data_IF_757632421173
#
_entry.id   IF_757632421173
#
_cell.length_a   1.000
_cell.length_b   1.000
_cell.length_c   1.000
_cell.angle_alpha   90.00
_cell.angle_beta   90.00
_cell.angle_gamma   90.00
#
_symmetry.space_group_name_H-M   'P 1'
#
loop_
_entity.id
_entity.type
_entity.pdbx_description
1 polymer ?
#
# COMPACT_ATOMS: atom_id res chain seq x y z
N UNK A 1 7.87 -22.64 17.46
CA UNK A 1 7.18 -22.60 18.62
C UNK A 1 7.46 -22.05 19.97
N UNK A 2 7.94 -20.81 19.79
CA UNK A 2 8.27 -19.61 21.31
C UNK A 2 8.10 -18.06 20.34
N UNK A 3 6.94 -17.25 19.14
CA UNK A 3 6.76 -16.08 19.39
C UNK A 3 5.89 -15.89 20.53
N UNK A 4 5.19 -16.16 21.17
CA UNK A 4 3.83 -16.03 22.63
C UNK A 4 4.77 -15.78 23.62
N UNK A 5 5.90 -15.54 24.09
CA UNK A 5 6.74 -15.66 25.62
C UNK A 5 7.03 -14.28 25.79
N UNK A 6 7.12 -13.11 24.48
CA UNK A 6 7.98 -12.14 24.60
C UNK A 6 7.13 -10.99 25.26
N UNK A 7 5.53 -11.19 25.04
CA UNK A 7 4.84 -10.14 25.12
C UNK A 7 4.76 -10.00 26.76
N UNK A 8 4.32 -11.20 27.96
CA UNK A 8 4.01 -10.70 29.02
C UNK A 8 5.14 -9.79 29.86
N UNK A 9 6.28 -9.38 29.51
CA UNK A 9 7.59 -9.48 30.50
C UNK A 9 7.97 -7.77 30.20
N UNK A 10 7.42 -6.57 29.66
CA UNK A 10 7.90 -5.46 29.14
C UNK A 10 6.95 -4.29 29.51
N UNK A 11 5.84 -4.69 30.76
CA UNK A 11 5.77 -3.75 31.29
C UNK A 11 5.56 -3.04 32.71
N UNK A 12 6.88 -2.32 32.84
CA UNK A 12 7.23 -1.70 33.81
C UNK A 12 8.44 -0.70 33.78
N UNK A 13 8.99 0.53 34.01
CA UNK A 13 9.79 1.40 34.27
C UNK A 13 9.91 2.32 33.31
N UNK A 14 10.11 3.95 33.69
CA UNK A 14 10.19 5.15 33.59
C UNK A 14 11.54 5.63 33.55
N UNK A 15 12.16 6.46 32.62
CA UNK A 15 13.60 7.26 32.92
C UNK A 15 14.70 6.15 33.13
N UNK A 16 15.22 6.49 31.65
CA UNK A 16 16.96 5.98 32.11
C UNK A 16 17.52 6.96 30.74
N UNK A 17 18.09 7.76 30.78
CA UNK A 17 19.12 8.57 29.47
C UNK A 17 20.25 7.64 29.73
N UNK A 18 20.56 7.00 28.18
CA UNK A 18 21.76 6.27 27.89
C UNK A 18 22.27 6.37 26.50
N UNK A 19 23.45 6.94 26.49
CA UNK A 19 24.56 6.85 25.47
C UNK A 19 24.59 5.73 24.62
N UNK A 20 24.67 6.30 23.46
CA UNK A 20 25.01 5.17 22.07
C UNK A 20 26.39 4.18 22.10
N UNK A 21 26.69 3.20 22.88
CA UNK A 21 27.77 2.19 22.62
C UNK A 21 27.23 1.27 21.41
N UNK A 22 27.97 1.17 20.39
CA UNK A 22 27.87 0.40 18.90
C UNK A 22 27.35 -1.20 19.35
N UNK A 23 26.73 -1.84 18.79
CA UNK A 23 26.12 -3.30 18.51
C UNK A 23 25.39 -3.84 19.82
N UNK A 24 24.32 -3.32 19.09
CA UNK A 24 23.01 -4.15 19.54
C UNK A 24 22.67 -5.71 19.14
N UNK A 25 21.87 -6.35 18.78
CA UNK A 25 21.79 -7.26 18.16
C UNK A 25 20.41 -6.51 17.84
N UNK A 26 20.12 -7.13 16.10
CA UNK A 26 18.98 -6.83 15.12
C UNK A 26 17.83 -6.77 15.93
N UNK A 27 17.29 -8.04 16.88
CA UNK A 27 16.46 -8.17 17.42
C UNK A 27 15.55 -7.17 18.56
N UNK A 28 16.35 -6.23 18.87
CA UNK A 28 16.17 -5.28 20.05
C UNK A 28 16.14 -4.13 19.38
N UNK A 29 16.64 -3.82 18.13
CA UNK A 29 16.47 -2.93 17.06
C UNK A 29 14.94 -2.71 16.72
N UNK A 30 14.65 -4.29 15.88
CA UNK A 30 13.47 -4.28 15.68
C UNK A 30 12.12 -3.92 16.53
N UNK A 31 12.23 -4.42 17.66
CA UNK A 31 11.48 -3.95 18.91
C UNK A 31 11.39 -2.73 19.18
N UNK A 32 12.18 -1.81 19.28
CA UNK A 32 12.18 -0.48 19.22
C UNK A 32 11.81 0.55 18.22
N UNK A 33 11.85 -0.19 17.10
CA UNK A 33 11.79 0.69 15.71
C UNK A 33 10.49 0.20 16.33
N UNK A 34 9.43 -0.68 16.00
CA UNK A 34 7.92 -1.35 15.70
C UNK A 34 7.07 -0.49 17.46
N UNK A 35 7.97 -0.20 18.40
CA UNK A 35 7.26 0.26 19.58
C UNK A 35 6.80 1.57 19.83
N UNK A 36 7.19 2.51 19.39
CA UNK A 36 6.69 3.93 19.34
C UNK A 36 6.56 5.30 18.04
N UNK A 37 6.18 4.75 17.43
CA UNK A 37 5.12 5.80 16.16
C UNK A 37 4.96 4.93 14.84
N UNK A 38 5.79 3.76 14.64
CA UNK A 38 6.02 3.57 13.05
C UNK A 38 4.94 2.25 13.01
N UNK A 39 4.52 1.74 13.97
CA UNK A 39 3.44 0.31 13.57
C UNK A 39 2.00 1.47 13.33
N UNK A 40 1.80 2.55 13.38
CA UNK A 40 0.43 3.02 12.99
C UNK A 40 0.45 3.39 11.30
N UNK A 41 1.90 3.53 10.76
CA UNK A 41 2.11 3.93 9.69
C UNK A 41 2.19 2.12 8.73
N UNK A 42 2.96 1.65 9.74
CA UNK A 42 2.95 0.28 9.10
C UNK A 42 1.73 -0.93 8.96
N UNK A 43 0.79 -0.37 10.36
CA UNK A 43 -0.20 -1.11 10.37
C UNK A 43 -1.70 -0.82 8.91
N UNK A 44 -1.20 0.89 8.61
CA UNK A 44 -1.90 1.48 7.32
C UNK A 44 -1.64 0.89 6.35
N UNK A 45 -0.66 0.95 5.96
CA UNK A 45 0.07 0.23 5.01
C UNK A 45 -0.43 -1.64 4.41
N UNK A 46 0.15 -2.26 5.71
CA UNK A 46 -0.66 -3.91 5.84
C UNK A 46 -1.78 -3.66 5.38
N UNK A 47 -2.70 -2.63 5.70
CA UNK A 47 -4.25 -2.81 5.45
C UNK A 47 -4.55 -2.36 4.21
N UNK A 48 -3.84 -1.54 3.75
CA UNK A 48 -4.01 -1.05 2.66
C UNK A 48 -3.70 -2.24 1.36
N UNK A 49 -2.64 -3.08 1.80
CA UNK A 49 -2.11 -3.75 1.03
C UNK A 49 -3.04 -5.21 0.75
N UNK A 50 -4.09 -5.15 2.19
CA UNK A 50 -4.31 -6.20 2.27
C UNK A 50 -6.05 -5.86 1.47
N UNK A 51 -6.75 -4.50 1.09
CA UNK A 51 -7.43 -3.96 0.25
C UNK A 51 -7.19 -4.59 -1.00
N UNK A 52 -5.36 -3.98 -1.18
CA UNK A 52 -5.67 -4.35 -2.85
C UNK A 52 -5.44 -5.67 -3.22
N UNK A 53 -4.58 -6.52 -2.38
CA UNK A 53 -4.72 -7.93 -2.55
C UNK A 53 -6.08 -8.71 -2.36
N UNK A 54 -7.11 -8.45 -2.13
CA UNK A 54 -8.73 -8.49 -2.01
C UNK A 54 -9.10 -8.48 -3.68
N UNK A 55 -8.78 -6.85 -3.60
CA UNK A 55 -9.51 -6.71 -4.82
C UNK A 55 -8.43 -7.20 -6.15
N UNK A 56 -7.96 -7.59 -6.38
CA UNK A 56 -7.00 -7.97 -7.42
C UNK A 56 -7.40 -9.48 -7.64
N UNK A 57 -7.45 -10.39 -6.02
CA UNK A 57 -8.13 -11.60 -6.40
C UNK A 57 -9.43 -11.65 -7.09
N UNK A 58 -10.28 -10.85 -6.60
CA UNK A 58 -12.34 -10.72 -7.00
C UNK A 58 -11.64 -10.05 -8.20
N UNK A 59 -11.10 -9.41 -8.87
CA UNK A 59 -10.99 -8.43 -9.86
C UNK A 59 -11.09 -9.81 -11.06
N UNK A 60 -11.98 -10.43 -12.20
CA UNK A 60 -12.05 -10.81 -13.19
C UNK A 60 -11.35 -10.14 -14.22
N UNK A 61 -10.43 -9.04 -14.31
CA UNK A 61 -10.24 -8.44 -15.51
C UNK A 61 -9.10 -9.07 -16.14
N UNK A 62 -9.67 -9.59 -17.26
CA UNK A 62 -8.95 -10.80 -17.80
C UNK A 62 -7.67 -9.78 -18.92
N UNK A 63 -7.31 -8.73 -18.77
CA UNK A 63 -7.05 -7.26 -19.26
C UNK A 63 -5.34 -7.35 -18.61
N UNK A 64 -5.30 -8.01 -17.37
CA UNK A 64 -4.58 -7.94 -15.64
C UNK A 64 -4.13 -9.20 -15.70
N UNK A 65 -3.02 -9.89 -16.07
CA UNK A 65 -2.83 -11.86 -15.81
C UNK A 65 -1.37 -11.31 -15.22
N UNK A 66 -1.16 -12.41 -14.25
CA UNK A 66 0.15 -12.65 -13.58
C UNK A 66 0.77 -11.60 -12.61
N UNK A 67 -0.30 -11.22 -12.09
CA UNK A 67 -0.16 -9.94 -10.80
C UNK A 67 1.04 -10.04 -9.85
N UNK A 68 1.77 -9.03 -9.45
CA UNK A 68 2.30 -9.54 -8.21
C UNK A 68 2.73 -7.84 -7.45
N UNK A 69 3.00 -7.91 -6.10
CA UNK A 69 2.55 -6.83 -5.35
C UNK A 69 3.84 -6.78 -4.40
N UNK A 70 5.03 -5.91 -4.43
CA UNK A 70 6.23 -5.45 -4.22
C UNK A 70 5.92 -4.36 -3.14
N UNK A 71 6.63 -4.28 -2.04
CA UNK A 71 6.42 -3.31 -0.91
C UNK A 71 8.28 -2.84 -0.67
N UNK A 72 8.88 -2.02 -0.46
CA UNK A 72 9.75 -1.25 0.39
C UNK A 72 10.95 -1.43 -0.78
N UNK A 73 10.78 -1.64 -2.42
CA UNK A 73 11.77 -2.03 -3.14
C UNK A 73 12.18 -0.60 -3.30
N UNK A 74 13.57 -1.03 -3.31
CA UNK A 74 15.29 -0.69 -2.39
C UNK A 74 15.36 0.59 -3.72
N UNK A 75 15.07 -0.07 -5.36
CA UNK A 75 15.88 0.94 -6.14
C UNK A 75 14.43 1.64 -7.11
N UNK A 76 13.47 1.58 -6.11
CA UNK A 76 11.98 2.46 -6.27
C UNK A 76 11.68 3.25 -5.51
N UNK A 77 13.12 3.92 -4.12
CA UNK A 77 12.93 5.01 -3.53
C UNK A 77 11.94 6.49 -3.61
N UNK A 78 11.09 6.68 -3.32
CA UNK A 78 10.36 7.38 -3.36
C UNK A 78 8.96 7.24 -3.66
N UNK A 79 9.09 6.11 -4.57
CA UNK A 79 7.65 5.78 -4.64
C UNK A 79 7.17 3.80 -4.14
N UNK A 80 7.98 3.79 -3.58
CA UNK A 80 8.43 2.06 -3.22
C UNK A 80 7.26 1.57 -2.01
N UNK A 81 6.19 2.32 -1.65
CA UNK A 81 5.40 2.02 -0.62
C UNK A 81 4.67 0.53 -1.48
N UNK A 82 4.17 0.79 -2.32
CA UNK A 82 3.64 -0.23 -3.33
C UNK A 82 4.08 -0.25 -4.15
N UNK A 83 4.43 -1.50 -4.97
CA UNK A 83 4.89 -1.26 -6.24
C UNK A 83 3.38 -2.59 -6.88
N UNK A 84 2.66 -2.40 -7.71
CA UNK A 84 1.98 -3.31 -8.73
C UNK A 84 2.47 -3.70 -9.88
N UNK A 85 2.95 -5.01 -10.24
CA UNK A 85 3.31 -4.73 -11.72
C UNK A 85 2.57 -6.33 -12.01
N UNK A 86 1.90 -6.40 -13.48
CA UNK A 86 1.50 -7.22 -13.98
C UNK A 86 1.64 -7.53 -15.56
N UNK A 87 0.93 -8.31 -16.12
CA UNK A 87 1.22 -8.93 -17.50
C UNK A 87 -0.24 -7.94 -18.47
N UNK A 88 0.07 -7.55 -19.63
CA UNK A 88 -0.84 -6.75 -20.34
C UNK A 88 -0.68 -8.01 -21.39
N UNK A 89 -2.20 -8.69 -22.50
CA UNK A 89 -1.82 -9.03 -23.66
C UNK A 89 -1.36 -7.67 -24.78
N UNK A 90 -0.33 -7.75 -25.27
CA UNK A 90 0.17 -6.90 -26.29
C UNK A 90 -0.86 -6.80 -27.27
N UNK A 91 -1.33 -4.98 -28.01
CA UNK A 91 -2.02 -5.08 -28.91
C UNK A 91 -1.13 -4.68 -29.89
N UNK A 92 -0.52 -5.32 -31.24
CA UNK A 92 0.10 -4.73 -32.57
C UNK A 92 -1.64 -4.69 -33.30
N UNK A 93 -1.55 -3.22 -33.56
CA UNK A 93 -2.47 -2.99 -34.72
C UNK A 93 -3.87 -3.22 -34.49
N UNK A 94 -4.45 -3.35 -33.18
CA UNK A 94 -5.96 -3.61 -32.65
C UNK A 94 -6.62 -5.00 -32.73
N UNK A 95 -5.53 -6.16 -32.70
CA UNK A 95 -5.25 -7.16 -33.03
C UNK A 95 -4.78 -7.81 -31.71
N UNK A 96 -5.50 -8.88 -31.14
CA UNK A 96 -5.02 -9.85 -29.90
C UNK A 96 -4.51 -10.99 -30.42
N UNK A 97 -3.23 -10.96 -30.27
CA UNK A 97 -2.27 -12.53 -30.49
C UNK A 97 -2.55 -12.82 -29.04
N UNK A 98 -2.97 -14.21 -29.07
CA UNK A 98 -2.82 -15.55 -27.76
C UNK A 98 -0.51 -15.80 -27.66
N UNK A 99 -0.30 -15.36 -28.56
CA UNK A 99 1.06 -15.40 -28.34
C UNK A 99 1.85 -14.77 -27.20
N UNK A 100 2.82 -15.20 -26.21
CA UNK A 100 3.58 -15.36 -24.93
C UNK A 100 4.40 -14.01 -25.29
N UNK A 101 4.83 -13.70 -26.98
CA UNK A 101 5.96 -13.33 -27.19
C UNK A 101 5.42 -11.57 -27.17
N UNK A 102 4.56 -11.23 -26.75
CA UNK A 102 3.89 -9.72 -26.98
C UNK A 102 3.61 -9.32 -25.51
N UNK A 103 3.32 -10.39 -24.67
CA UNK A 103 3.05 -9.60 -23.29
C UNK A 103 3.94 -8.36 -22.89
N UNK A 104 3.38 -7.56 -22.50
CA UNK A 104 4.46 -6.25 -21.81
C UNK A 104 3.55 -5.90 -20.30
N UNK A 105 4.92 -6.28 -20.03
CA UNK A 105 5.04 -5.98 -18.39
C UNK A 105 4.16 -4.16 -18.37
N UNK A 106 3.46 -4.04 -17.02
CA UNK A 106 2.73 -2.47 -16.97
C UNK A 106 2.73 -2.86 -15.11
N UNK A 107 3.51 -1.56 -14.98
CA UNK A 107 3.83 -1.04 -13.32
C UNK A 107 2.51 0.03 -12.54
N UNK A 108 2.07 0.01 -11.72
CA UNK A 108 1.34 0.83 -10.74
C UNK A 108 2.29 1.16 -9.21
N UNK A 109 2.42 2.57 -9.30
CA UNK A 109 3.38 2.64 -7.83
C UNK A 109 2.48 3.44 -7.37
N UNK A 110 2.70 3.07 -5.92
CA UNK A 110 1.62 3.81 -4.38
C UNK A 110 2.60 4.19 -3.62
N UNK A 111 2.06 5.29 -3.51
CA UNK A 111 2.80 6.17 -2.48
C UNK A 111 1.90 6.76 -0.95
N UNK A 112 1.96 5.81 -0.30
CA UNK A 112 1.14 5.93 1.09
C UNK A 112 1.39 6.66 1.91
N UNK A 113 0.69 7.98 2.39
CA UNK A 113 0.53 8.89 3.20
C UNK A 113 -0.47 9.08 4.30
N UNK A 114 -0.54 8.71 4.81
CA UNK A 114 -1.18 8.47 6.50
C UNK A 114 -1.03 9.36 7.01
N UNK A 115 -2.06 10.72 7.39
CA UNK A 115 -2.03 11.70 8.59
C UNK A 115 -2.91 11.32 9.97
N UNK A 116 -2.48 11.13 10.62
CA UNK A 116 -3.13 11.16 12.02
C UNK A 116 -4.13 12.72 12.74
N UNK A 117 -3.87 13.25 11.55
CA UNK A 117 -4.92 14.91 11.88
C UNK A 117 -4.84 15.42 10.47
N UNK A 118 -6.49 15.90 10.37
CA UNK A 118 -6.94 16.78 9.18
C UNK A 118 -5.92 17.56 8.66
N UNK A 119 -4.51 16.99 7.70
CA UNK A 119 -4.14 18.02 6.81
C UNK A 119 -4.78 18.28 5.10
N UNK A 120 -4.29 19.34 4.59
CA UNK A 120 -4.33 19.68 3.51
C UNK A 120 -3.29 19.82 2.46
N UNK A 121 -3.22 19.34 1.48
CA UNK A 121 -2.27 19.36 0.29
C UNK A 121 -2.66 20.64 -0.22
N UNK A 122 -1.51 21.85 0.00
CA UNK A 122 -0.98 22.94 0.06
C UNK A 122 -0.68 23.15 -1.39
N UNK A 123 -0.52 24.03 -2.31
CA UNK A 123 0.20 24.44 -3.66
C UNK A 123 1.26 24.39 -3.64
N UNK A 124 1.82 25.07 -2.16
CA UNK A 124 3.23 25.97 -1.59
C UNK A 124 3.40 23.80 -1.09
N UNK A 125 3.02 22.71 -0.81
CA UNK A 125 3.20 21.78 -0.70
C UNK A 125 3.91 20.94 -2.24
N UNK A 126 2.88 21.30 -3.12
CA UNK A 126 3.78 20.64 -4.48
C UNK A 126 4.45 21.40 -4.57
N UNK A 127 4.72 22.52 -4.59
CA UNK A 127 6.13 22.84 -4.99
C UNK A 127 7.06 23.03 -4.28
N UNK A 128 6.99 22.62 -2.98
CA UNK A 128 8.31 22.74 -2.02
C UNK A 128 9.56 22.47 -2.60
N UNK A 129 10.50 22.97 -2.05
CA UNK A 129 11.95 22.30 -2.27
C UNK A 129 12.66 21.49 -1.32
N UNK A 130 11.36 21.28 0.12
CA UNK A 130 12.17 20.51 0.94
C UNK A 130 11.67 19.31 1.08
N UNK A 131 13.10 18.71 1.01
CA UNK A 131 12.97 16.99 1.07
C UNK A 131 11.97 16.25 1.72
N UNK A 132 11.70 17.06 3.00
CA UNK A 132 10.88 16.30 3.89
C UNK A 132 9.51 16.42 3.61
N UNK A 133 8.90 17.36 2.57
CA UNK A 133 7.52 17.34 2.03
C UNK A 133 7.39 16.39 0.82
N UNK A 134 6.75 15.69 1.41
CA UNK A 134 6.35 14.17 0.97
C UNK A 134 5.39 14.51 -0.38
N UNK A 135 4.79 15.59 -0.57
CA UNK A 135 3.49 15.98 -1.67
C UNK A 135 4.52 16.37 -2.95
N UNK A 136 5.77 17.22 -2.23
CA UNK A 136 6.59 17.91 -3.33
C UNK A 136 7.03 17.10 -5.01
N UNK A 137 5.80 17.86 -6.34
CA UNK A 137 6.82 17.34 -6.99
C UNK A 137 7.64 16.67 -7.93
N UNK A 138 8.59 17.88 -7.38
CA UNK A 138 10.01 18.28 -7.61
C UNK A 138 10.73 16.81 -7.15
N UNK A 139 10.45 16.31 -5.96
CA UNK A 139 10.72 15.18 -5.42
C UNK A 139 10.22 13.71 -5.99
N UNK A 140 9.46 13.71 -6.14
CA UNK A 140 8.26 12.90 -6.83
C UNK A 140 8.59 12.97 -8.47
N UNK A 141 9.01 13.92 -8.82
CA UNK A 141 9.61 13.57 -10.38
C UNK A 141 11.34 13.10 -10.04
N UNK A 142 11.91 13.69 -9.61
CA UNK A 142 13.37 13.08 -9.19
C UNK A 142 13.26 11.60 -8.73
N UNK A 143 12.15 11.00 -8.05
CA UNK A 143 11.75 9.92 -7.72
C UNK A 143 11.81 8.96 -8.84
N UNK A 144 10.96 9.77 -9.65
CA UNK A 144 10.19 8.73 -10.87
C UNK A 144 11.78 8.23 -11.98
N UNK A 145 12.32 9.61 -11.54
CA UNK A 145 13.63 9.61 -12.79
C UNK A 145 14.70 8.72 -12.48
N UNK A 146 15.06 8.44 -10.80
CA UNK A 146 15.96 7.37 -10.21
C UNK A 146 15.01 6.39 -10.83
N UNK A 147 14.07 6.24 -11.08
CA UNK A 147 13.61 4.42 -10.52
C UNK A 147 13.35 4.10 -12.12
N UNK A 148 13.25 4.95 -12.86
CA UNK A 148 13.24 4.39 -14.83
C UNK A 148 15.12 3.97 -14.92
N UNK A 149 14.78 2.99 -15.31
CA UNK A 149 16.64 2.11 -16.07
C UNK A 149 16.81 1.79 -14.34
N UNK A 150 16.76 1.95 -13.18
CA UNK A 150 17.16 1.10 -12.13
C UNK A 150 16.52 0.17 -11.48
N UNK A 151 15.35 0.23 -11.84
CA UNK A 151 14.45 -0.68 -11.40
C UNK A 151 13.62 -1.37 -12.18
N UNK A 152 14.36 -2.35 -12.25
CA UNK A 152 13.91 -3.13 -12.85
C UNK A 152 13.90 -3.32 -14.59
N UNK A 153 15.13 -2.39 -14.92
CA UNK A 153 15.42 -1.75 -16.24
C UNK A 153 13.97 -1.21 -16.55
N UNK A 154 12.99 -0.72 -16.22
CA UNK A 154 11.77 -0.27 -16.96
C UNK A 154 11.90 0.76 -17.75
N UNK A 155 11.28 1.07 -18.37
CA UNK A 155 11.23 2.07 -19.32
C UNK A 155 9.48 3.36 -18.90
N UNK A 156 9.46 3.89 -19.34
CA UNK A 156 8.76 5.23 -19.27
C UNK A 156 6.96 4.67 -19.64
N UNK A 157 6.96 4.04 -20.49
CA UNK A 157 5.97 3.34 -21.39
C UNK A 157 5.24 2.16 -20.79
N UNK A 158 5.73 1.75 -19.53
CA UNK A 158 5.71 0.51 -18.41
C UNK A 158 5.27 0.93 -17.43
N UNK A 159 5.28 2.56 -17.23
CA UNK A 159 4.60 2.91 -15.63
C UNK A 159 3.62 3.42 -16.30
N UNK A 160 2.39 2.49 -15.79
CA UNK A 160 1.10 3.21 -15.99
C UNK A 160 0.47 4.27 -15.15
N UNK A 161 0.82 4.43 -13.85
CA UNK A 161 0.05 5.09 -13.03
C UNK A 161 1.12 5.60 -11.91
N UNK A 162 1.56 6.97 -11.28
CA UNK A 162 1.78 6.87 -9.68
C UNK A 162 1.39 7.28 -8.91
N UNK A 163 0.25 7.19 -8.03
CA UNK A 163 -0.81 7.24 -7.18
C UNK A 163 0.00 7.85 -5.67
N UNK A 164 -0.15 8.94 -5.49
CA UNK A 164 -0.11 9.66 -4.10
C UNK A 164 -1.29 9.22 -3.74
N UNK A 165 -1.53 8.24 -2.28
CA UNK A 165 -2.75 7.58 -1.61
C UNK A 165 -2.53 8.31 -0.02
N UNK A 166 -3.62 9.22 -0.16
CA UNK A 166 -3.74 9.67 1.41
C UNK A 166 -4.78 10.22 1.86
N UNK A 167 -5.43 10.48 2.99
CA UNK A 167 -6.35 10.53 3.75
C UNK A 167 -6.23 11.99 4.09
N UNK A 168 -5.05 12.95 3.76
CA UNK A 168 -5.23 14.32 3.27
C UNK A 168 -6.27 14.94 2.23
N UNK A 169 -6.66 16.28 2.84
CA UNK A 169 -7.65 16.93 1.63
C UNK A 169 -6.79 17.79 0.73
N UNK A 170 -7.18 18.14 -0.63
CA UNK A 170 -6.45 18.86 -1.12
C UNK A 170 -7.14 20.46 -0.85
N UNK A 171 -5.90 21.22 -1.36
CA UNK A 171 -6.75 22.95 -1.27
C UNK A 171 -7.40 23.15 -2.26
N UNK A 172 -8.71 23.97 -1.93
CA UNK A 172 -9.72 24.44 -2.98
C UNK A 172 -8.58 25.31 -4.41
N UNK A 173 -7.24 26.01 -3.98
CA UNK A 173 -6.48 26.81 -4.55
C UNK A 173 -5.66 26.31 -5.46
N UNK A 174 -6.02 24.63 -5.70
CA UNK A 174 -4.95 24.26 -6.86
C UNK A 174 -5.96 23.92 -7.64
N UNK A 175 -5.88 24.78 -8.64
CA UNK A 175 -6.64 25.04 -10.06
C UNK A 175 -6.45 23.52 -11.02
N UNK A 176 -5.30 23.29 -10.88
CA UNK A 176 -4.62 22.16 -12.08
C UNK A 176 -4.97 20.62 -11.44
N UNK A 177 -5.53 20.80 -10.68
CA UNK A 177 -5.84 18.98 -10.59
C UNK A 177 -7.02 18.86 -10.79
N UNK A 178 -7.99 18.41 -11.42
CA UNK A 178 -8.92 17.79 -12.01
C UNK A 178 -9.82 16.20 -11.35
N UNK A 179 -10.80 15.90 -10.99
CA UNK A 179 -11.01 15.30 -10.71
C UNK A 179 -11.21 14.03 -11.87
N UNK A 180 -11.04 12.40 -11.44
CA UNK A 180 -11.09 12.19 -12.40
C UNK A 180 -11.92 10.25 -11.25
N UNK A 181 -12.65 9.59 -12.41
CA UNK A 181 -13.42 8.73 -12.37
C UNK A 181 -12.17 7.52 -11.13
N UNK A 182 -12.93 6.87 -9.86
CA UNK A 182 -12.44 6.05 -8.59
C UNK A 182 -11.79 4.95 -9.26
N UNK A 183 -10.74 4.70 -8.70
CA UNK A 183 -9.74 3.48 -8.82
C UNK A 183 -10.71 1.98 -8.90
N UNK A 184 -10.91 1.17 -9.78
CA UNK A 184 -11.30 -0.41 -9.08
C UNK A 184 -10.74 -1.25 -8.48
N UNK A 185 -8.85 -1.08 -8.42
CA UNK A 185 -8.12 -1.65 -7.05
C UNK A 185 -8.11 -0.80 -6.20
N UNK A 186 -7.32 0.20 -6.41
CA UNK A 186 -6.97 1.18 -5.23
C UNK A 186 -8.32 1.91 -4.72
N UNK A 187 -9.39 2.34 -5.15
CA UNK A 187 -10.34 2.84 -4.57
C UNK A 187 -11.51 2.27 -3.70
N UNK A 188 -12.23 3.24 -3.02
CA UNK A 188 -13.12 3.02 -2.37
C UNK A 188 -14.36 3.10 -2.55
N UNK A 189 -15.69 2.36 -2.97
CA UNK A 189 -16.95 2.64 -3.20
C UNK A 189 -17.68 3.94 -1.64
N UNK A 190 -18.04 4.75 -2.38
CA UNK A 190 -18.40 6.03 -1.60
C UNK A 190 -17.02 6.36 -0.21
N UNK A 191 -16.08 6.30 -0.85
CA UNK A 191 -14.66 7.11 -0.06
C UNK A 191 -13.80 7.51 -0.96
N UNK A 192 -13.47 8.96 -0.36
CA UNK A 192 -12.05 9.38 -1.54
C UNK A 192 -12.46 9.84 -2.53
N UNK A 193 -10.99 10.83 -3.18
CA UNK A 193 -11.44 11.47 -4.46
C UNK A 193 -10.50 11.50 -5.31
N UNK A 194 -10.08 11.12 -6.58
CA UNK A 194 -8.83 11.21 -7.74
C UNK A 194 -8.89 12.08 -8.23
N UNK A 195 -7.53 12.84 -8.04
CA UNK A 195 -7.71 13.82 -8.82
C UNK A 195 -6.25 13.65 -10.06
N UNK A 196 -5.80 13.81 -11.00
CA UNK A 196 -4.66 14.08 -12.27
C UNK A 196 -4.63 15.62 -12.38
N UNK A 197 -3.31 15.57 -12.75
CA UNK A 197 -2.95 17.32 -13.02
C UNK A 197 -3.29 17.73 -14.99
N UNK A 198 -4.04 18.67 -14.80
CA UNK A 198 -4.24 18.77 -16.19
C UNK A 198 -3.45 19.74 -16.36
N UNK A 199 -2.86 19.22 -17.39
CA UNK A 199 -1.05 20.07 -18.06
C UNK A 199 -1.41 21.13 -19.30
N UNK A 200 -2.48 21.52 -19.34
CA UNK A 200 -3.04 22.70 -20.17
C UNK A 200 -2.79 23.86 -18.81
N UNK A 201 -3.76 23.41 -17.61
CA UNK A 201 -4.16 24.78 -16.37
C UNK A 201 -2.40 24.73 -16.11
N UNK A 202 -1.42 23.70 -15.64
CA UNK A 202 -0.67 24.30 -15.36
C UNK A 202 0.62 24.45 -16.06
N UNK A 203 0.64 24.35 -17.54
CA UNK A 203 1.57 24.97 -18.30
C UNK A 203 1.46 27.06 -17.92
N UNK A 204 0.33 27.24 -17.55
CA UNK A 204 0.38 28.77 -16.97
C UNK A 204 1.03 28.80 -15.69
N UNK A 205 1.45 28.19 -15.31
CA UNK A 205 2.28 27.56 -14.20
C UNK A 205 3.73 27.78 -14.67
N UNK A 206 4.53 28.51 -15.47
CA UNK A 206 6.06 28.43 -15.80
C UNK A 206 6.85 28.01 -14.08
N UNK A 207 6.98 28.20 -13.36
CA UNK A 207 7.47 28.35 -12.17
C UNK A 207 8.01 26.59 -12.05
N UNK A 208 6.42 26.25 -11.59
CA UNK A 208 6.86 24.87 -11.79
C UNK A 208 7.70 24.01 -12.90
N UNK A 209 7.33 24.11 -13.72
CA UNK A 209 8.01 23.61 -14.98
C UNK A 209 9.05 24.24 -15.23
N UNK A 210 9.66 25.10 -14.56
CA UNK A 210 11.50 25.53 -14.19
C UNK A 210 12.06 24.59 -13.76
N UNK A 211 11.47 24.39 -12.55
CA UNK A 211 11.91 23.51 -11.38
C UNK A 211 12.00 22.06 -11.61
N UNK A 212 11.38 21.66 -12.16
CA UNK A 212 11.07 20.16 -13.04
C UNK A 212 11.71 20.34 -14.01
N UNK A 213 12.20 20.90 -15.18
CA UNK A 213 13.18 20.74 -15.83
C UNK A 213 14.90 20.96 -15.35
N UNK A 214 14.97 21.74 -13.78
CA UNK A 214 16.14 21.59 -13.34
C UNK A 214 16.43 20.28 -12.74
N UNK A 215 15.82 19.28 -12.62
CA UNK A 215 15.87 17.84 -12.10
C UNK A 215 16.26 17.24 -13.44
N UNK A 216 14.98 17.19 -14.87
CA UNK A 216 16.20 16.88 -15.93
C UNK A 216 15.36 17.91 -16.90
N UNK A 217 16.03 18.15 -17.61
CA UNK A 217 15.59 18.99 -19.25
C UNK A 217 15.19 18.13 -19.98
N UNK A 218 14.51 17.66 -19.88
CA UNK A 218 13.84 16.78 -20.98
C UNK A 218 11.79 17.08 -20.58
N UNK A 219 11.23 17.65 -21.63
CA UNK A 219 9.70 18.03 -21.43
C UNK A 219 8.85 16.84 -22.05
N UNK A 220 9.44 16.13 -22.33
CA UNK A 220 8.94 14.87 -22.67
C UNK A 220 8.17 13.85 -21.87
N UNK A 221 9.27 13.81 -20.98
CA UNK A 221 9.54 12.75 -19.56
C UNK A 221 9.06 13.57 -18.68
N UNK A 222 8.70 15.01 -18.40
CA UNK A 222 8.05 15.64 -17.54
C UNK A 222 6.78 15.36 -17.43
N UNK A 223 6.46 15.88 -18.82
CA UNK A 223 4.74 15.84 -19.56
C UNK A 223 4.06 14.41 -18.67
N UNK A 224 4.83 13.44 -19.39
CA UNK A 224 4.58 12.03 -19.01
C UNK A 224 4.58 11.86 -17.72
N UNK A 225 5.38 11.83 -16.99
CA UNK A 225 5.71 11.36 -15.39
C UNK A 225 4.17 12.57 -15.01
N UNK A 226 3.95 13.93 -15.06
CA UNK A 226 2.92 14.75 -14.77
C UNK A 226 1.47 14.24 -14.93
N UNK A 227 1.51 13.56 -16.63
CA UNK A 227 -0.20 12.76 -16.68
C UNK A 227 -0.31 11.35 -16.06
N UNK A 228 0.77 10.48 -15.07
CA UNK A 228 0.77 9.64 -14.90
C UNK A 228 0.44 9.88 -13.11
N UNK A 229 1.13 10.93 -13.00
CA UNK A 229 1.03 11.08 -11.53
C UNK A 229 -0.94 11.54 -10.99
N UNK A 230 -1.10 10.45 -10.39
CA UNK A 230 -2.33 10.46 -9.48
C UNK A 230 -2.72 10.99 -8.36
N UNK A 231 -3.78 11.45 -8.12
CA UNK A 231 -3.56 12.24 -5.89
C UNK A 231 -5.59 11.28 -5.84
N UNK A 232 -4.67 10.45 -4.99
CA UNK A 232 -6.14 9.67 -4.34
C UNK A 232 -6.21 9.87 -2.97
N UNK A 233 -7.27 10.86 -2.74
CA UNK A 233 -6.66 11.95 -1.78
C UNK A 233 -8.74 11.60 -0.63
N UNK A 234 -8.83 11.92 0.68
CA UNK A 234 -10.04 11.76 1.98
C UNK A 234 -9.85 10.14 1.62
N UNK A 235 -8.90 9.73 1.39
CA UNK A 235 -8.89 8.15 1.93
C UNK A 235 -9.44 7.56 3.30
N UNK A 236 -9.41 6.38 3.39
CA UNK A 236 -9.94 6.13 4.61
C UNK A 236 -8.88 6.20 5.96
N UNK A 237 -9.28 6.42 7.22
CA UNK A 237 -8.31 6.51 8.13
C UNK A 237 -7.94 4.44 8.40
N UNK A 238 -7.34 4.35 9.32
CA UNK A 238 -6.86 3.20 9.83
C UNK A 238 -8.07 1.99 10.15
N UNK A 239 -9.11 2.41 10.82
CA UNK A 239 -10.19 2.30 11.69
C UNK A 239 -11.27 1.74 10.33
N UNK A 240 -11.51 2.93 9.48
CA UNK A 240 -12.28 3.21 8.12
C UNK A 240 -11.80 1.76 7.58
N UNK A 241 -10.91 1.71 7.29
CA UNK A 241 -10.01 0.77 6.25
C UNK A 241 -10.68 -0.38 6.21
N UNK A 242 -9.97 -0.71 8.05
CA UNK A 242 -10.20 -2.47 7.52
C UNK A 242 -12.18 -2.56 7.99
N UNK A 243 -13.25 -1.84 8.43
CA UNK A 243 -14.31 -1.35 8.31
C UNK A 243 -14.78 -2.36 6.69
N UNK A 244 -14.02 -0.98 5.75
CA UNK A 244 -14.01 -1.17 4.84
C UNK A 244 -14.23 -2.91 3.84
N UNK A 245 -13.18 -3.20 4.02
CA UNK A 245 -12.49 -4.62 3.73
C UNK A 245 -12.75 -5.78 4.24
N UNK A 246 -13.33 -6.03 5.48
CA UNK A 246 -14.39 -6.91 6.41
C UNK A 246 -15.75 -6.70 6.15
N UNK A 247 -16.20 -5.20 5.13
CA UNK A 247 -17.46 -5.33 4.74
C UNK A 247 -17.41 -5.94 3.22
N UNK A 248 -16.58 -5.46 2.50
CA UNK A 248 -16.54 -5.89 0.71
C UNK A 248 -15.86 -7.50 0.76
N UNK A 249 -15.56 -8.18 1.79
CA UNK A 249 -15.48 -9.28 1.98
C UNK A 249 -16.59 -10.57 2.66
N UNK A 250 -17.45 -9.53 3.33
CA UNK A 250 -19.00 -10.15 3.74
C UNK A 250 -19.85 -10.31 2.35
N UNK A 251 -19.47 -10.06 0.94
CA UNK A 251 -19.77 -10.12 0.48
C UNK A 251 -19.70 -11.42 -0.30
N UNK A 252 -18.20 -11.97 -0.18
CA UNK A 252 -18.34 -13.61 0.04
C UNK A 252 -18.51 -14.23 1.12
N UNK A 253 -18.04 -14.28 2.30
CA UNK A 253 -17.83 -14.43 3.17
C UNK A 253 -19.20 -14.99 4.60
N UNK A 254 -19.46 -15.43 5.23
CA UNK A 254 -20.70 -15.39 5.85
C UNK A 254 -19.78 -15.07 7.06
N UNK A 255 -18.53 -15.18 7.41
CA UNK A 255 -17.91 -14.43 8.77
C UNK A 255 -16.19 -14.18 8.21
N UNK A 256 -16.60 -12.54 7.79
CA UNK A 256 -15.61 -12.14 6.73
C UNK A 256 -14.50 -11.41 7.85
N UNK A 257 -14.79 -11.25 8.94
CA UNK A 257 -13.51 -11.02 9.83
C UNK A 257 -12.27 -12.02 10.13
N UNK A 258 -13.00 -13.45 10.29
CA UNK A 258 -11.79 -14.50 10.22
C UNK A 258 -10.99 -14.21 9.12
N UNK A 259 -11.14 -14.58 8.53
CA UNK A 259 -10.59 -14.00 6.44
C UNK A 259 -9.59 -13.27 6.39
N UNK A 260 -9.90 -12.04 7.05
CA UNK A 260 -9.33 -11.06 7.28
C UNK A 260 -8.60 -10.66 7.52
N UNK A 261 -9.03 -11.21 9.08
CA UNK A 261 -7.69 -11.22 10.05
C UNK A 261 -7.00 -12.42 9.69
N UNK A 262 -6.85 -13.56 9.37
CA UNK A 262 -6.11 -14.63 8.64
C UNK A 262 -5.02 -13.62 7.08
N UNK A 263 -6.01 -13.32 6.50
CA UNK A 263 -5.30 -12.33 5.63
C UNK A 263 -4.45 -11.41 5.59
N UNK A 264 -4.55 -10.51 6.59
CA UNK A 264 -4.06 -9.47 7.18
C UNK A 264 -2.71 -10.14 8.13
N UNK A 265 -3.08 -11.16 8.87
CA UNK A 265 -1.86 -11.68 9.32
C UNK A 265 -0.61 -12.43 8.68
N UNK A 266 -0.95 -13.13 7.10
CA UNK A 266 -0.32 -13.48 6.55
C UNK A 266 0.32 -12.69 5.63
N UNK A 267 -0.13 -11.31 5.16
CA UNK A 267 0.12 -10.12 4.43
C UNK A 267 1.18 -9.68 5.77
N UNK A 268 1.40 -9.11 6.93
CA UNK A 268 1.64 -8.79 7.40
C UNK A 268 3.57 -9.47 7.81
N UNK A 269 3.29 -11.05 7.70
CA UNK A 269 4.68 -11.64 8.16
C UNK A 269 5.27 -11.73 6.85
N UNK A 270 4.61 -11.74 5.43
CA UNK A 270 4.98 -11.36 3.83
C UNK A 270 5.95 -9.64 4.07
N UNK A 271 4.92 -9.11 4.89
CA UNK A 271 5.57 -7.63 4.16
C UNK A 271 6.95 -7.41 5.12
N UNK A 272 6.98 -7.95 6.23
CA UNK A 272 8.25 -8.38 6.71
C UNK A 272 9.52 -9.23 6.49
N UNK A 273 9.15 -9.92 5.54
CA UNK A 273 10.58 -10.62 5.08
C UNK A 273 11.29 -9.75 3.80
N UNK A 274 12.61 -10.27 4.29
CA UNK A 274 13.54 -9.13 3.90
C UNK A 274 14.94 -10.42 3.33
N UNK A 275 15.11 -10.48 1.90
CA UNK A 275 15.69 -11.67 1.36
C UNK A 275 17.07 -11.13 0.86
N UNK A 276 18.17 -10.25 1.26
CA UNK A 276 19.41 -9.77 0.73
C UNK A 276 18.99 -8.08 0.68
N UNK A 277 17.98 -7.53 1.42
CA UNK A 277 18.06 -6.18 1.03
C UNK A 277 16.69 -5.96 0.07
N UNK A 278 16.00 -7.26 -0.49
CA UNK A 278 14.95 -7.16 -1.45
C UNK A 278 14.12 -7.87 -0.73
N UNK A 279 12.63 -7.15 -1.02
CA UNK A 279 11.46 -7.68 -0.60
C UNK A 279 10.78 -8.78 -1.40
N UNK A 280 10.54 -10.04 -1.19
CA UNK A 280 9.88 -10.52 -2.31
C UNK A 280 8.48 -9.94 -2.83
N UNK A 281 8.14 -10.89 -3.97
CA UNK A 281 6.78 -10.31 -4.83
C UNK A 281 5.94 -10.82 -3.71
N UNK A 282 4.40 -10.34 -3.67
CA UNK A 282 3.32 -11.46 -3.06
C UNK A 282 2.39 -11.31 -4.23
N UNK A 283 1.89 -12.74 -4.63
CA UNK A 283 1.44 -13.49 -5.83
C UNK A 283 0.08 -13.82 -5.16
N UNK A 284 -0.79 -13.81 -6.70
CA UNK A 284 -1.78 -14.47 -6.67
C UNK A 284 -2.49 -16.08 -6.16
N UNK A 285 -0.78 -16.67 -6.03
CA UNK A 285 -1.03 -18.14 -5.48
C UNK A 285 -0.55 -18.60 -4.29
N UNK A 286 0.42 -17.34 -3.99
CA UNK A 286 0.73 -17.71 -2.27
C UNK A 286 -1.09 -17.18 -1.30
N UNK A 287 -1.64 -16.00 -2.12
CA UNK A 287 -2.82 -15.57 -1.66
C UNK A 287 -3.78 -16.73 -1.32
N UNK A 288 -4.23 -17.35 -2.40
CA UNK A 288 -4.77 -18.10 -2.64
C UNK A 288 -4.95 -19.28 -1.71
N UNK A 289 -3.32 -19.52 -1.77
CA UNK A 289 -2.67 -20.91 -0.38
C UNK A 289 -3.45 -19.76 0.76
N UNK A 290 -2.87 -18.61 1.42
CA UNK A 290 -3.67 -18.41 2.74
C UNK A 290 -4.79 -18.16 3.06
N UNK A 291 -5.58 -17.73 1.59
CA UNK A 291 -7.77 -18.35 2.07
C UNK A 291 -8.03 -19.72 1.81
N UNK A 292 -7.54 -20.48 1.54
CA UNK A 292 -7.65 -22.03 1.63
C UNK A 292 -7.15 -22.35 2.65
N UNK A 293 -6.18 -21.88 3.08
CA UNK A 293 -5.50 -22.57 4.58
C UNK A 293 -6.90 -21.83 5.57
N UNK A 294 -6.94 -20.89 5.55
CA UNK A 294 -8.24 -20.40 6.68
C UNK A 294 -9.50 -21.10 6.29
N UNK A 295 -9.57 -21.51 5.34
CA UNK A 295 -11.06 -22.33 5.13
C UNK A 295 -10.63 -23.51 5.35
N UNK A 296 -9.94 -24.10 5.36
CA UNK A 296 -9.39 -26.41 5.89
C UNK A 296 -9.16 -25.89 7.55
N UNK A 297 -8.63 -24.54 7.90
CA UNK A 297 -8.67 -24.35 9.62
C UNK A 297 -9.90 -24.39 10.07
N UNK A 298 -10.93 -23.68 9.58
CA UNK A 298 -12.62 -23.17 10.10
C UNK A 298 -13.04 -24.68 9.69
N UNK A 299 -12.95 -26.05 8.05
CA UNK A 299 -13.23 -26.63 7.92
C UNK A 299 -13.24 -28.15 9.30
N UNK A 300 -11.97 -28.17 9.62
CA UNK A 300 -11.46 -28.98 10.78
C UNK A 300 -12.25 -28.15 12.13
N UNK A 301 -11.97 -27.69 12.02
CA UNK A 301 -12.83 -26.92 13.99
C UNK A 301 -14.28 -27.15 13.92
N UNK A 302 -14.63 -26.89 12.64
CA UNK A 302 -15.91 -27.89 12.17
C UNK A 302 -16.41 -29.17 13.03
N UNK A 303 -15.35 -30.13 12.35
CA UNK A 303 -15.52 -31.43 12.52
C UNK A 303 -14.75 -32.00 13.50
N UNK A 304 -14.18 -31.22 13.92
CA UNK A 304 -13.73 -31.57 15.23
C UNK A 304 -14.42 -31.40 16.36
N UNK A 305 -15.56 -30.78 16.15
CA UNK A 305 -16.77 -30.54 17.26
C UNK A 305 -15.96 -29.50 18.67
N UNK A 306 -14.74 -29.12 18.44
CA UNK A 306 -14.28 -27.68 19.08
C UNK A 306 -14.89 -26.58 19.85
N UNK A 307 -15.91 -26.95 19.05
CA UNK A 307 -17.22 -25.56 19.41
C UNK A 307 -18.19 -26.44 20.73
N UNK A 308 -17.47 -26.43 21.91
CA UNK A 308 -18.12 -26.40 23.53
C UNK A 308 -19.32 -27.49 23.54
N UNK A 309 -19.00 -28.37 24.17
CA UNK A 309 -19.68 -28.77 24.93
C UNK A 309 -19.01 -28.31 26.47
N UNK A 310 -18.13 -27.79 26.57
CA UNK A 310 -17.23 -27.43 27.88
C UNK A 310 -16.14 -26.33 27.81
N UNK A 311 -16.80 -24.98 27.74
CA UNK A 311 -16.12 -23.37 28.11
C UNK A 311 -16.91 -23.49 29.02
N UNK A 312 -17.27 -24.18 30.32
CA UNK A 312 -18.17 -23.86 31.75
C UNK A 312 -17.21 -22.74 32.47
N UNK A 313 -15.95 -22.88 32.51
CA UNK A 313 -15.21 -22.22 33.54
C UNK A 313 -15.08 -20.74 32.98
N UNK A 314 -14.44 -20.77 32.08
CA UNK A 314 -14.06 -19.21 31.30
C UNK A 314 -15.66 -18.72 30.76
N UNK A 315 -16.69 -19.11 30.51
CA UNK A 315 -17.86 -18.69 30.31
C UNK A 315 -18.71 -17.74 31.61
N UNK A 316 -17.89 -18.57 32.59
CA UNK A 316 -18.89 -18.44 33.83
C UNK A 316 -17.94 -17.24 34.30
N UNK A 317 -16.60 -17.46 33.99
CA UNK A 317 -15.75 -15.94 34.73
C UNK A 317 -16.27 -14.58 34.07
N UNK A 318 -16.43 -14.77 32.84
CA UNK A 318 -16.86 -13.65 31.74
C UNK A 318 -18.25 -13.06 32.20
N UNK A 319 -19.15 -13.99 32.33
CA UNK A 319 -20.62 -13.46 32.89
C UNK A 319 -20.36 -12.80 34.13
N UNK A 320 -19.59 -13.35 35.01
CA UNK A 320 -19.87 -12.51 36.22
C UNK A 320 -18.89 -11.12 36.50
N UNK A 321 -17.85 -10.87 35.53
CA UNK A 321 -17.06 -9.38 35.11
C UNK A 321 -18.13 -8.45 34.30
N UNK A 322 -19.59 -8.91 34.17
CA UNK A 322 -20.48 -7.78 33.19
C UNK A 322 -21.32 -7.45 34.71
N UNK A 323 -20.63 -6.64 35.96
CA UNK A 323 -21.16 -6.07 36.79
C UNK A 323 -21.09 -4.55 36.17
#
# INVERSE_FOLDING_TARGET
>A
MYAIDILSRCLDYSDVNYVISTELPNDKFFGAYLKAGIMHGIVYQVRFLTWVAWKLLCKSDASMKNWCLGTEVRNARGLHDLVLKYRVKGTANGHIFDDIVNDRCMYRFVQIKHNCKSAQITYGSLTSKNKKNQYSLIYLYKSYIDMLGNFENITIDQVQDITIFTNANIDSDIKFLVPVNNDSIFGFEGKGQRYRIDNNILNEDPNLFIQLRKVKPNDLIIFDFLKKLMFAIDQPCESELENLIVKEMGRVYIVPQIFYNDLFNNILGWFFICNDGIAPYLTEKQLKQYLLNAENTLLHAKKSKTYIDKVSSLSDQLSRLRI
#
